data_IF_678395070116
#
_entry.id   IF_678395070116
#
_cell.length_a   1.000
_cell.length_b   1.000
_cell.length_c   1.000
_cell.angle_alpha   90.00
_cell.angle_beta   90.00
_cell.angle_gamma   90.00
#
_symmetry.space_group_name_H-M   'P 1'
#
loop_
_entity.id
_entity.type
_entity.pdbx_description
1 polymer ?
#
# COMPACT_ATOMS: atom_id res chain seq x y z
N UNK A 1 -8.35 -5.75 -1.91
CA UNK A 1 -8.18 -5.00 -1.02
C UNK A 1 -7.79 -5.78 0.14
N UNK A 2 -8.64 -6.19 1.06
CA UNK A 2 -7.87 -7.04 2.36
C UNK A 2 -6.54 -7.71 2.60
N UNK A 3 -5.94 -8.18 1.34
CA UNK A 3 -5.04 -8.75 1.13
C UNK A 3 -3.72 -8.06 0.89
N UNK A 4 -4.07 -6.82 0.06
CA UNK A 4 -3.41 -5.53 -0.11
C UNK A 4 -2.89 -4.83 0.76
N UNK A 5 -3.91 -4.45 1.91
CA UNK A 5 -3.99 -4.34 3.49
C UNK A 5 -2.75 -5.06 4.60
N UNK A 6 -3.55 -6.28 4.15
CA UNK A 6 -2.50 -7.33 5.01
C UNK A 6 -1.10 -7.41 4.98
N UNK A 7 -0.78 -7.17 3.54
CA UNK A 7 1.01 -7.11 3.07
C UNK A 7 1.06 -5.82 3.75
N UNK A 8 0.78 -4.76 3.10
CA UNK A 8 1.06 -3.72 3.39
C UNK A 8 1.51 -3.35 5.04
N UNK A 9 0.63 -3.56 5.80
CA UNK A 9 0.48 -3.53 7.57
C UNK A 9 1.86 -3.95 7.89
N UNK A 10 1.70 -5.44 7.11
CA UNK A 10 2.96 -6.03 7.76
C UNK A 10 4.48 -6.04 7.24
N UNK A 11 4.53 -5.70 5.77
CA UNK A 11 5.88 -4.91 5.24
C UNK A 11 6.65 -3.49 5.89
N UNK A 12 5.37 -2.73 5.72
CA UNK A 12 5.40 -1.47 6.51
C UNK A 12 6.00 -1.12 7.98
N UNK A 13 6.05 -2.14 8.53
CA UNK A 13 6.88 -2.11 9.69
C UNK A 13 8.38 -1.38 9.70
N UNK A 14 9.32 -2.75 8.63
CA UNK A 14 10.67 -2.31 7.78
C UNK A 14 10.69 -0.40 8.01
N UNK A 15 9.71 0.51 6.97
CA UNK A 15 9.87 1.91 7.23
C UNK A 15 10.31 2.47 8.22
N UNK A 16 9.01 1.98 8.97
CA UNK A 16 8.90 2.59 10.65
C UNK A 16 10.29 2.85 11.47
N UNK A 17 10.88 1.31 11.11
CA UNK A 17 11.95 1.28 12.05
C UNK A 17 13.08 1.99 11.27
N UNK A 18 12.97 1.87 10.34
CA UNK A 18 13.87 2.30 9.32
C UNK A 18 14.30 4.09 9.49
N UNK A 19 13.35 4.86 10.21
CA UNK A 19 13.47 5.98 10.83
C UNK A 19 14.50 6.75 12.00
N UNK A 20 15.30 7.50 11.01
CA UNK A 20 16.48 7.97 11.87
C UNK A 20 15.66 9.37 13.16
N UNK A 21 15.20 10.12 12.36
CA UNK A 21 13.99 11.09 12.75
C UNK A 21 12.86 10.81 13.04
N UNK A 22 12.72 11.01 14.78
CA UNK A 22 11.68 10.95 15.48
C UNK A 22 9.77 11.35 14.75
N UNK A 23 9.89 12.58 14.34
CA UNK A 23 8.75 13.01 13.81
C UNK A 23 7.93 12.15 12.39
N UNK A 24 8.75 11.55 11.33
CA UNK A 24 9.15 10.61 10.67
C UNK A 24 8.40 9.46 11.06
N UNK A 25 8.98 9.17 11.66
CA UNK A 25 8.75 7.94 12.81
C UNK A 25 7.53 7.61 12.99
N UNK A 26 6.90 9.05 13.80
CA UNK A 26 5.76 9.66 14.24
C UNK A 26 4.83 9.42 13.46
N UNK A 27 4.75 9.99 12.30
CA UNK A 27 4.16 10.01 11.01
C UNK A 27 3.62 8.67 10.89
N UNK A 28 4.65 7.92 10.25
CA UNK A 28 4.43 6.37 9.91
C UNK A 28 3.73 5.52 10.66
N UNK A 29 4.06 5.91 11.94
CA UNK A 29 3.63 4.88 13.33
C UNK A 29 1.90 5.22 13.09
N UNK A 30 1.47 6.38 12.59
CA UNK A 30 -0.17 7.17 12.24
C UNK A 30 -0.81 6.02 11.24
N UNK A 31 0.97 6.17 10.14
CA UNK A 31 -0.25 5.62 9.10
C UNK A 31 -0.21 4.24 8.96
N UNK A 32 0.48 3.43 9.84
CA UNK A 32 0.49 1.86 10.03
C UNK A 32 -0.71 1.86 10.53
N UNK A 33 -1.21 2.28 11.76
CA UNK A 33 -2.68 2.21 12.59
C UNK A 33 -3.84 2.40 11.43
N UNK A 34 -3.57 3.61 10.33
CA UNK A 34 -4.80 3.35 9.36
C UNK A 34 -4.94 2.32 8.49
N UNK A 35 -3.53 1.77 7.70
CA UNK A 35 -3.47 0.51 7.00
C UNK A 35 -4.12 -0.82 8.39
N UNK A 36 -4.05 -0.57 9.39
CA UNK A 36 -4.52 -2.09 10.32
C UNK A 36 -5.92 -1.79 10.13
N UNK A 37 -6.44 -0.38 9.93
CA UNK A 37 -8.05 -0.01 10.22
C UNK A 37 -8.60 -0.49 8.57
N UNK A 38 -7.93 0.00 7.82
CA UNK A 38 -8.53 -0.15 6.62
C UNK A 38 -8.28 -1.97 6.26
N UNK A 39 -8.01 -2.52 6.65
CA UNK A 39 -7.94 -4.09 7.14
C UNK A 39 -9.10 -4.82 8.19
N UNK A 40 -9.37 -3.84 8.88
CA UNK A 40 -10.48 -4.54 9.62
C UNK A 40 -11.58 -4.14 9.45
N UNK A 41 -11.74 -2.65 8.27
CA UNK A 41 -13.64 -2.17 7.52
C UNK A 41 -13.49 -3.35 6.38
N UNK A 42 -12.41 -3.59 5.44
CA UNK A 42 -12.57 -5.11 4.95
C UNK A 42 -13.44 -6.33 5.63
N UNK A 43 -12.59 -6.78 6.64
CA UNK A 43 -13.13 -7.90 7.21
C UNK A 43 -14.51 -7.90 7.68
N UNK A 44 -14.88 -6.70 8.57
CA UNK A 44 -16.22 -6.52 9.09
C UNK A 44 -17.27 -6.24 7.66
N UNK A 45 -16.76 -6.01 6.81
CA UNK A 45 -17.67 -6.54 5.50
C UNK A 45 -17.97 -7.48 5.39
N UNK A 46 -16.71 -8.26 4.74
CA UNK A 46 -17.41 -9.69 5.01
C UNK A 46 -17.71 -10.59 6.01
N UNK A 47 -17.70 -10.33 7.16
CA UNK A 47 -18.55 -10.95 7.99
C UNK A 47 -19.95 -10.31 8.53
N UNK A 48 -20.13 -8.96 8.21
CA UNK A 48 -21.62 -8.14 8.49
C UNK A 48 -22.81 -7.95 7.38
N UNK A 49 -22.34 -7.88 6.07
CA UNK A 49 -22.83 -7.46 4.79
C UNK A 49 -22.61 -8.78 3.74
N UNK A 50 -21.82 -9.69 3.77
CA UNK A 50 -21.42 -10.71 2.97
C UNK A 50 -21.76 -11.83 3.79
N UNK A 51 -21.97 -11.88 5.15
CA UNK A 51 -22.56 -12.65 5.99
C UNK A 51 -21.18 -14.13 5.71
N UNK A 52 -20.40 -13.90 5.52
CA UNK A 52 -19.34 -15.04 5.51
C UNK A 52 -18.42 -14.87 6.80
N UNK A 53 -18.80 -14.94 8.27
CA UNK A 53 -17.27 -15.23 9.27
C UNK A 53 -17.10 -15.77 9.15
N UNK A 54 -15.69 -15.05 9.05
CA UNK A 54 -14.68 -15.98 9.46
C UNK A 54 -13.03 -15.22 10.36
N UNK A 55 -11.74 -15.61 10.57
CA UNK A 55 -11.17 -14.46 11.01
C UNK A 55 -10.27 -14.22 9.73
N UNK A 56 -9.95 -12.67 9.99
CA UNK A 56 -9.02 -11.88 9.01
C UNK A 56 -7.58 -13.01 8.20
N UNK A 57 -7.39 -13.96 8.72
CA UNK A 57 -6.31 -14.65 8.18
C UNK A 57 -6.45 -15.51 7.02
N UNK A 58 -8.23 -16.02 7.51
CA UNK A 58 -8.85 -17.12 6.61
C UNK A 58 -9.18 -16.58 5.74
N UNK A 59 -10.03 -15.25 5.36
CA UNK A 59 -10.34 -13.85 4.34
C UNK A 59 -9.15 -14.20 3.55
N UNK A 60 -7.76 -13.58 4.16
CA UNK A 60 -6.73 -13.31 3.61
C UNK A 60 -6.73 -14.66 2.35
N UNK A 61 -6.41 -15.63 3.18
CA UNK A 61 -5.82 -17.19 2.19
C UNK A 61 -6.66 -17.30 1.11
N UNK A 62 -8.19 -17.02 1.58
CA UNK A 62 -9.26 -17.35 0.16
C UNK A 62 -8.61 -16.34 -0.64
N UNK A 63 -8.84 -15.50 -0.14
CA UNK A 63 -8.63 -14.15 -1.24
C UNK A 63 -7.54 -14.37 -1.74
N UNK A 64 -6.47 -14.85 -1.45
CA UNK A 64 -4.59 -15.45 -2.26
C UNK A 64 -5.16 -16.53 -3.38
N UNK A 65 -5.83 -17.34 -2.95
CA UNK A 65 -5.82 -18.34 -3.92
C UNK A 65 -6.52 -17.43 -5.51
N UNK A 66 -7.27 -16.38 -5.49
CA UNK A 66 -7.68 -15.99 -6.73
C UNK A 66 -6.86 -14.87 -7.21
N UNK A 67 -5.57 -14.57 -6.67
CA UNK A 67 -5.29 -13.13 -7.01
C UNK A 67 -4.36 -13.51 -8.15
N UNK A 68 -4.17 -12.90 -9.41
CA UNK A 68 -3.48 -12.99 -10.48
C UNK A 68 -1.26 -12.88 -9.87
N UNK A 69 -0.95 -13.25 -10.87
CA UNK A 69 0.40 -13.33 -10.86
C UNK A 69 1.14 -12.16 -10.78
N UNK A 70 0.59 -10.94 -11.82
CA UNK A 70 1.17 -9.70 -11.49
C UNK A 70 0.76 -8.98 -10.13
N UNK A 71 -0.36 -9.44 -9.49
CA UNK A 71 -0.03 -8.56 -8.25
C UNK A 71 0.59 -9.43 -7.64
N UNK A 72 1.15 -10.95 -7.56
CA UNK A 72 1.60 -11.71 -6.30
C UNK A 72 2.89 -11.08 -6.58
N UNK A 73 3.35 -10.39 -7.99
CA UNK A 73 4.86 -10.44 -8.20
C UNK A 73 5.34 -9.07 -7.18
N UNK A 74 4.35 -8.15 -7.53
CA UNK A 74 4.21 -6.58 -6.43
C UNK A 74 4.35 -7.21 -5.35
N UNK A 75 3.14 -7.45 -5.12
CA UNK A 75 3.03 -7.62 -3.09
C UNK A 75 3.77 -8.62 -2.29
N UNK A 76 4.04 -9.67 -3.18
CA UNK A 76 4.34 -10.81 -2.41
C UNK A 76 6.28 -10.97 -2.59
N UNK A 77 6.47 -10.17 -3.91
CA UNK A 77 7.69 -10.46 -4.77
C UNK A 77 8.52 -9.18 -4.12
N UNK A 78 8.08 -7.95 -5.18
CA UNK A 78 9.14 -6.42 -4.84
C UNK A 78 9.10 -5.80 -3.35
N UNK A 79 7.71 -6.15 -2.85
CA UNK A 79 7.68 -5.12 -1.67
C UNK A 79 8.36 -6.19 -0.56
N UNK A 80 8.43 -7.31 -0.22
CA UNK A 80 8.29 -8.46 0.53
C UNK A 80 10.33 -8.20 0.57
N UNK A 81 11.02 -8.18 -0.56
CA UNK A 81 12.30 -7.41 -1.42
C UNK A 81 12.83 -6.71 -0.65
N UNK A 82 12.11 -5.36 -0.72
CA UNK A 82 12.39 -4.20 -0.41
C UNK A 82 12.17 -3.88 1.11
N UNK A 83 11.32 -4.26 1.78
CA UNK A 83 11.21 -4.53 2.98
C UNK A 83 12.59 -5.55 4.11
N UNK A 84 12.76 -6.30 3.34
CA UNK A 84 13.72 -7.48 3.99
C UNK A 84 14.98 -6.61 3.37
N UNK A 85 15.01 -5.62 2.75
CA UNK A 85 16.71 -5.06 2.84
C UNK A 85 16.84 -4.49 3.61
N UNK A 86 15.39 -3.58 3.93
CA UNK A 86 15.03 -2.58 5.42
C UNK A 86 15.52 -2.83 6.30
N UNK A 87 15.01 -3.96 6.79
CA UNK A 87 15.14 -4.96 8.06
C UNK A 87 16.98 -5.28 8.47
N UNK A 88 17.41 -5.68 7.11
CA UNK A 88 18.93 -6.14 7.01
C UNK A 88 19.86 -5.26 7.47
N UNK A 89 19.46 -3.74 6.86
CA UNK A 89 20.50 -2.38 6.81
C UNK A 89 19.22 -1.24 6.98
N UNK A 90 18.93 -0.94 8.06
CA UNK A 90 18.14 0.34 7.85
C UNK A 90 18.22 1.56 7.90
N UNK A 91 19.25 1.74 7.63
CA UNK A 91 20.40 2.82 6.81
C UNK A 91 20.60 2.62 5.80
N UNK A 92 20.33 1.91 4.69
CA UNK A 92 20.51 1.74 3.43
C UNK A 92 19.34 2.97 2.92
N UNK A 93 19.98 3.76 1.93
CA UNK A 93 19.03 4.61 1.67
C UNK A 93 18.15 4.59 0.44
N UNK A 94 19.31 3.50 -0.55
CA UNK A 94 18.62 3.17 -1.89
C UNK A 94 17.36 1.96 -1.28
N UNK A 95 17.74 1.63 -0.18
CA UNK A 95 16.37 0.39 -0.05
C UNK A 95 15.57 1.32 0.80
N UNK A 96 15.62 2.42 1.50
CA UNK A 96 14.27 3.44 1.75
C UNK A 96 13.46 3.91 0.58
N UNK A 97 14.55 4.51 -0.08
CA UNK A 97 13.65 4.94 -1.90
C UNK A 97 12.91 4.00 -2.75
N UNK A 98 13.76 2.65 -2.74
CA UNK A 98 13.02 1.53 -2.90
C UNK A 98 11.69 0.93 -2.58
N UNK A 99 11.67 1.20 -1.41
CA UNK A 99 10.86 0.72 -0.57
C UNK A 99 9.67 1.89 -0.91
N UNK A 100 9.67 2.96 -0.52
CA UNK A 100 9.07 4.36 -0.77
C UNK A 100 7.99 4.57 -1.83
N UNK A 101 9.36 3.84 -3.13
CA UNK A 101 8.76 3.78 -4.65
C UNK A 101 7.50 2.84 -4.60
N UNK A 102 8.05 1.68 -4.26
CA UNK A 102 7.09 0.83 -4.70
C UNK A 102 6.13 0.99 -3.72
N UNK A 103 5.72 1.21 -2.18
CA UNK A 103 4.94 1.42 -1.37
C UNK A 103 3.88 2.50 -2.17
N UNK A 104 3.98 4.08 -1.47
CA UNK A 104 3.72 5.21 -1.53
C UNK A 104 3.44 5.07 -3.15
N UNK A 105 4.02 4.92 -4.11
CA UNK A 105 3.88 5.31 -5.63
C UNK A 105 3.15 5.01 -6.37
N UNK A 106 4.20 3.01 -6.08
CA UNK A 106 2.99 1.86 -7.33
C UNK A 106 1.57 1.49 -6.62
N UNK A 107 1.80 1.13 -4.73
CA UNK A 107 0.78 0.41 -4.55
C UNK A 107 -0.24 1.62 -4.35
N UNK A 108 0.03 2.55 -3.25
CA UNK A 108 -1.06 3.56 -3.44
C UNK A 108 -1.67 4.38 -4.51
N UNK A 109 -0.30 5.41 -4.98
CA UNK A 109 -0.48 5.96 -6.12
C UNK A 109 -0.74 5.79 -7.20
N UNK A 110 -0.58 4.76 -7.65
CA UNK A 110 -1.48 4.04 -8.97
C UNK A 110 -2.56 3.11 -8.72
N UNK A 111 -2.09 2.24 -7.99
CA UNK A 111 -2.93 0.95 -7.99
C UNK A 111 -4.11 0.96 -6.87
N UNK A 112 -3.67 1.80 -5.79
CA UNK A 112 -4.86 2.23 -4.71
C UNK A 112 -5.28 3.06 -5.69
N UNK A 113 -5.09 4.74 -6.37
CA UNK A 113 -6.09 5.69 -6.40
C UNK A 113 -6.69 4.91 -7.85
N UNK A 114 -6.70 4.29 -8.69
CA UNK A 114 -7.43 4.07 -9.88
C UNK A 114 -8.42 3.12 -8.88
N UNK A 115 -7.84 2.05 -8.87
CA UNK A 115 -8.61 1.23 -7.80
C UNK A 115 -9.99 1.99 -7.22
N UNK A 116 -9.48 2.95 -6.34
CA UNK A 116 -10.54 3.86 -5.60
C UNK A 116 -11.71 4.43 -6.41
N UNK A 117 -11.20 4.98 -6.92
CA UNK A 117 -11.66 5.79 -8.32
C UNK A 117 -13.05 5.02 -8.84
N UNK A 118 -12.67 4.45 -9.49
CA UNK A 118 -13.32 3.25 -10.46
C UNK A 118 -14.40 2.84 -9.43
N UNK A 119 -14.01 1.84 -8.55
CA UNK A 119 -14.81 1.46 -7.40
C UNK A 119 -15.89 2.22 -6.41
N UNK A 120 -15.13 3.41 -6.65
CA UNK A 120 -16.20 4.63 -5.69
C UNK A 120 -17.07 4.93 -6.80
N UNK A 121 -16.52 5.36 -7.76
CA UNK A 121 -17.69 5.76 -9.41
C UNK A 121 -18.89 4.97 -9.22
N UNK A 122 -18.92 3.27 -9.42
CA UNK A 122 -19.32 2.16 -9.77
C UNK A 122 -20.21 2.03 -8.80
N UNK A 123 -19.60 2.25 -7.30
CA UNK A 123 -20.67 1.93 -6.41
C UNK A 123 -22.07 3.04 -6.15
N UNK A 124 -21.46 4.39 -6.40
CA UNK A 124 -22.30 5.99 -6.16
C UNK A 124 -23.26 5.26 -7.81
N UNK A 125 -22.64 5.54 -8.92
CA UNK A 125 -23.71 5.56 -10.51
C UNK A 125 -24.59 4.49 -9.99
N UNK A 126 -24.38 3.15 -9.29
CA UNK A 126 -25.25 2.23 -8.76
C UNK A 126 -25.68 2.34 -7.98
N UNK A 127 -25.96 2.88 -7.24
CA UNK A 127 -26.79 3.15 -5.91
C UNK A 127 -26.34 1.87 -4.75
N UNK A 128 -24.95 1.08 -4.91
CA UNK A 128 -24.55 0.12 -4.41
C UNK A 128 -24.02 0.25 -3.05
N UNK A 129 -24.16 -0.62 -2.42
CA UNK A 129 -23.38 -0.14 -1.18
C UNK A 129 -22.65 1.10 -0.19
N UNK A 130 -24.70 1.75 0.06
CA UNK A 130 -23.92 3.14 0.50
C UNK A 130 -22.86 3.40 1.60
N UNK A 131 -22.88 2.23 2.70
CA UNK A 131 -22.08 2.46 3.83
C UNK A 131 -20.74 1.64 3.68
N UNK A 132 -20.84 0.67 2.65
CA UNK A 132 -19.08 0.69 2.31
C UNK A 132 -18.44 1.75 1.25
N UNK A 133 -19.22 2.35 0.60
CA UNK A 133 -18.88 3.13 -0.46
C UNK A 133 -18.18 4.38 0.43
N UNK A 134 -19.23 5.10 1.48
CA UNK A 134 -18.78 5.72 2.63
C UNK A 134 -17.43 5.61 3.27
N UNK A 135 -17.39 4.21 3.94
CA UNK A 135 -16.01 3.87 4.13
C UNK A 135 -15.10 4.21 3.88
N UNK A 136 -15.40 3.73 2.29
CA UNK A 136 -14.00 3.51 1.87
C UNK A 136 -13.28 4.70 1.05
N UNK A 137 -14.45 5.49 0.59
CA UNK A 137 -14.17 7.02 0.77
C UNK A 137 -13.18 7.44 1.68
N UNK A 138 -13.44 7.02 2.97
CA UNK A 138 -12.62 7.73 3.90
C UNK A 138 -11.42 7.03 3.99
N UNK A 139 -11.22 5.65 3.95
CA UNK A 139 -9.98 4.98 3.18
C UNK A 139 -9.21 5.84 1.96
N UNK A 140 -9.89 6.12 1.03
CA UNK A 140 -9.46 6.61 0.11
C UNK A 140 -8.99 8.27 0.60
N UNK A 141 -9.64 8.89 1.40
CA UNK A 141 -8.66 10.41 2.28
C UNK A 141 -7.66 9.93 2.79
N UNK A 142 -7.81 8.59 3.80
CA UNK A 142 -6.23 8.54 4.75
C UNK A 142 -5.24 8.23 3.02
N UNK A 143 -5.39 7.63 2.32
CA UNK A 143 -4.30 7.21 1.46
C UNK A 143 -3.74 8.55 1.04
N UNK A 144 -4.73 9.85 0.70
CA UNK A 144 -3.61 10.59 -0.28
C UNK A 144 -2.61 11.43 1.09
N UNK A 145 -2.97 11.17 2.40
CA UNK A 145 -1.70 11.72 3.38
C UNK A 145 -0.57 10.91 3.03
N UNK A 146 -0.94 9.37 2.80
CA UNK A 146 0.10 8.76 2.96
C UNK A 146 0.97 8.73 2.03
N UNK A 147 0.58 8.77 0.19
CA UNK A 147 1.13 9.40 -1.28
C UNK A 147 1.66 11.31 -1.21
N UNK A 148 1.24 11.83 -0.44
CA UNK A 148 1.78 12.70 0.00
C UNK A 148 3.17 12.25 0.61
N UNK A 149 3.15 12.00 1.99
CA UNK A 149 4.26 11.57 2.39
C UNK A 149 5.60 11.08 1.83
N UNK A 150 5.20 10.18 0.77
CA UNK A 150 5.97 9.50 -0.48
C UNK A 150 6.53 10.58 -1.29
N UNK A 151 5.85 11.18 -2.13
CA UNK A 151 6.35 11.90 -3.18
C UNK A 151 7.18 13.06 -2.16
N UNK A 152 6.77 13.79 -1.00
CA UNK A 152 7.87 14.43 0.03
C UNK A 152 9.06 13.92 0.41
N UNK A 153 9.06 12.96 0.61
CA UNK A 153 10.39 11.67 0.79
C UNK A 153 11.09 11.54 -0.08
N UNK A 154 10.60 11.09 -1.41
CA UNK A 154 11.06 10.97 -2.69
C UNK A 154 12.13 12.28 -3.65
N UNK A 155 11.22 13.35 -3.12
CA UNK A 155 11.28 14.69 -3.80
C UNK A 155 12.85 14.93 -2.61
N UNK A 156 12.70 15.16 -1.23
CA UNK A 156 14.18 15.19 -0.48
C UNK A 156 15.27 14.28 -0.65
N UNK A 157 14.93 13.39 -0.87
CA UNK A 157 15.90 12.26 -1.29
C UNK A 157 16.70 12.42 -2.90
N UNK A 158 15.89 12.79 -3.30
CA UNK A 158 16.42 12.95 -4.99
C UNK A 158 17.19 13.94 -4.85
N UNK A 159 16.60 15.25 -4.17
CA UNK A 159 17.34 16.55 -4.42
C UNK A 159 18.55 16.78 -3.64
N UNK A 160 18.57 15.74 -2.13
CA UNK A 160 20.17 15.32 -1.61
C UNK A 160 21.13 14.94 -2.32
N UNK A 161 20.25 13.80 -3.05
CA UNK A 161 21.12 13.13 -4.20
C UNK A 161 20.79 12.54 -5.36
N UNK A 162 21.14 13.32 -6.49
CA UNK A 162 20.38 13.05 -7.49
C UNK A 162 20.71 11.72 -8.19
N UNK A 163 21.15 10.83 -7.89
CA UNK A 163 21.85 9.13 -7.98
C UNK A 163 20.10 7.97 -7.19
N UNK A 164 19.50 8.65 -6.71
CA UNK A 164 18.42 8.48 -6.11
C UNK A 164 17.33 8.22 -6.98
N UNK A 165 17.21 9.27 -7.85
CA UNK A 165 16.47 9.44 -9.22
C UNK A 165 16.29 8.14 -10.05
N UNK A 166 17.81 7.49 -10.27
CA UNK A 166 17.84 6.60 -10.72
C UNK A 166 16.96 5.28 -10.14
N UNK A 167 16.84 5.46 -8.60
CA UNK A 167 16.38 4.34 -7.99
C UNK A 167 15.17 4.39 -8.25
N UNK A 168 14.39 5.13 -8.19
CA UNK A 168 13.02 5.50 -8.23
C UNK A 168 12.71 4.74 -9.88
N UNK A 169 13.20 5.37 -10.51
CA UNK A 169 12.90 5.32 -12.64
C UNK A 169 13.00 3.91 -12.54
N UNK A 170 14.35 3.19 -12.24
CA UNK A 170 14.61 1.99 -12.39
C UNK A 170 13.28 1.06 -11.68
N UNK A 171 13.04 1.27 -10.30
CA UNK A 171 11.86 0.67 -10.00
C UNK A 171 10.12 0.85 -10.40
N UNK A 172 10.13 2.12 -10.62
CA UNK A 172 8.92 2.30 -12.06
C UNK A 172 8.50 1.55 -12.99
N UNK A 173 9.83 1.62 -14.08
CA UNK A 173 9.99 0.95 -14.74
C UNK A 173 9.62 -0.66 -14.55
N UNK A 174 10.45 -1.14 -13.79
CA UNK A 174 10.36 -2.74 -13.44
C UNK A 174 8.92 -2.95 -13.09
N UNK A 175 8.24 -2.34 -12.33
CA UNK A 175 6.94 -2.48 -12.06
C UNK A 175 5.76 -2.46 -12.85
N UNK A 176 5.98 -1.50 -13.74
CA UNK A 176 4.89 -0.76 -14.69
C UNK A 176 3.97 -1.66 -15.61
N UNK A 177 5.10 -2.75 -15.97
CA UNK A 177 4.28 -3.61 -16.62
C UNK A 177 3.17 -5.06 -15.84
N UNK A 178 3.53 -4.97 -14.50
CA UNK A 178 3.12 -5.44 -13.65
C UNK A 178 1.43 -4.80 -13.24
N UNK A 179 2.08 -3.95 -12.89
CA UNK A 179 0.65 -2.35 -12.24
C UNK A 179 -0.15 -2.70 -13.87
N UNK A 180 0.21 -2.53 -14.95
CA UNK A 180 -0.67 -2.18 -16.31
C UNK A 180 -1.68 -3.83 -16.29
N UNK A 181 -0.87 -4.71 -16.32
CA UNK A 181 -1.97 -6.14 -16.10
C UNK A 181 -2.70 -6.46 -14.71
N UNK A 182 -2.35 -6.19 -13.75
CA UNK A 182 -3.39 -6.08 -12.41
C UNK A 182 -4.66 -4.97 -12.53
N UNK A 183 -4.73 -3.85 -13.12
CA UNK A 183 -5.81 -3.25 -13.51
C UNK A 183 -6.43 -3.72 -14.77
#
# INVERSE_FOLDING_TARGET
LMVAEERISTQFCGLVLAQDDEEEGSFLSTQLVDEVRHMQFYARFQDEVVADPATIGAHVERAREVLGEPFKHIFDGALVKAHERLRLDPRDREAKVDFVTIYHMVLEGTLGIVTSHFLLDLLRERELLPGFAEGYGLIAADEQRHIAYGTWFLREAVGADPAMGEVVRARVLDLLPHVAQAL
#
